data_IF_343302357331
#
_entry.id   IF_343302357331
#
_cell.length_a   1.000
_cell.length_b   1.000
_cell.length_c   1.000
_cell.angle_alpha   90.00
_cell.angle_beta   90.00
_cell.angle_gamma   90.00
#
_symmetry.space_group_name_H-M   'P 1'
#
loop_
_entity.id
_entity.type
_entity.pdbx_description
1 polymer ?
#
# COMPACT_ATOMS: atom_id res chain seq x y z
N UNK A 1 30.11 24.95 -56.28
CA UNK A 1 30.13 24.26 -55.59
C UNK A 1 30.14 24.44 -53.85
N UNK A 2 29.46 24.41 -53.09
CA UNK A 2 29.67 24.98 -51.66
C UNK A 2 28.52 24.08 -50.44
N UNK A 3 29.40 23.37 -50.12
CA UNK A 3 27.91 22.20 -49.12
C UNK A 3 27.20 23.02 -47.86
N UNK A 4 26.24 22.71 -47.72
CA UNK A 4 25.75 23.55 -46.75
C UNK A 4 26.29 22.88 -44.50
N UNK A 5 26.42 24.24 -44.19
CA UNK A 5 27.15 23.72 -43.13
C UNK A 5 25.50 23.13 -41.90
N UNK A 6 25.64 22.01 -41.60
CA UNK A 6 24.50 21.51 -40.45
C UNK A 6 24.66 22.12 -39.30
N UNK A 7 23.51 23.17 -39.07
CA UNK A 7 22.96 23.30 -37.68
C UNK A 7 22.78 22.76 -35.91
N UNK A 8 23.64 22.99 -35.43
CA UNK A 8 24.01 22.31 -33.95
C UNK A 8 22.12 22.52 -33.53
N UNK A 9 21.51 21.14 -33.28
CA UNK A 9 20.14 20.96 -32.72
C UNK A 9 20.34 21.50 -31.42
N UNK A 10 19.94 21.99 -31.17
CA UNK A 10 19.63 22.66 -29.71
C UNK A 10 18.81 21.63 -28.81
N UNK A 11 18.51 22.01 -27.61
CA UNK A 11 17.78 20.94 -26.95
C UNK A 11 16.66 21.08 -26.76
N UNK A 12 15.56 19.85 -27.26
CA UNK A 12 14.06 20.39 -26.85
C UNK A 12 13.75 20.57 -26.11
N UNK A 13 12.79 22.03 -26.15
CA UNK A 13 11.80 22.25 -25.02
C UNK A 13 10.71 21.31 -24.81
N UNK A 14 10.59 20.36 -23.78
CA UNK A 14 9.41 19.61 -23.95
C UNK A 14 9.17 18.44 -22.77
N UNK A 15 10.05 18.24 -21.57
CA UNK A 15 10.10 17.79 -20.48
C UNK A 15 9.16 18.80 -19.32
N UNK A 16 8.14 18.29 -19.93
CA UNK A 16 6.82 18.89 -18.72
C UNK A 16 7.34 17.78 -17.22
N UNK A 17 7.95 18.31 -16.69
CA UNK A 17 8.25 17.41 -15.33
C UNK A 17 7.13 17.39 -14.59
N UNK A 18 6.04 16.25 -14.74
CA UNK A 18 4.29 16.27 -14.50
C UNK A 18 4.45 16.27 -12.83
N UNK A 19 4.40 17.21 -12.31
CA UNK A 19 4.40 16.94 -10.84
C UNK A 19 3.57 16.27 -10.05
N UNK A 20 4.30 15.23 -9.82
CA UNK A 20 2.95 14.32 -9.00
C UNK A 20 1.95 14.76 -8.14
N UNK A 21 0.49 14.97 -8.09
CA UNK A 21 -0.67 15.68 -7.65
C UNK A 21 -0.27 15.51 -5.68
N UNK A 22 0.00 16.77 -5.72
CA UNK A 22 -0.24 16.73 -3.83
C UNK A 22 -1.90 15.76 -3.49
N UNK A 23 -1.49 14.40 -3.03
CA UNK A 23 -1.89 13.74 -2.69
C UNK A 23 -2.02 13.05 -1.87
N UNK A 24 -2.58 12.65 -0.54
CA UNK A 24 -2.67 11.83 0.43
C UNK A 24 -1.93 10.59 0.03
N UNK A 25 -0.39 10.53 0.43
CA UNK A 25 -0.28 9.38 0.21
C UNK A 25 0.10 8.43 1.37
N UNK A 26 -0.68 7.33 1.31
CA UNK A 26 -0.63 6.29 2.54
C UNK A 26 0.37 5.35 2.02
N UNK A 27 1.46 5.05 2.36
CA UNK A 27 1.82 3.63 1.98
C UNK A 27 1.17 2.36 3.01
N UNK A 28 0.62 1.64 2.22
CA UNK A 28 -0.03 0.51 2.92
C UNK A 28 0.68 -0.42 3.06
N UNK A 29 1.36 -1.28 4.27
CA UNK A 29 1.42 -2.74 4.44
C UNK A 29 1.12 -3.84 4.54
N UNK A 30 0.60 -5.16 4.12
CA UNK A 30 -0.35 -5.91 4.38
C UNK A 30 0.65 -7.32 4.65
N UNK A 31 0.46 -8.01 5.51
CA UNK A 31 1.49 -9.24 6.11
C UNK A 31 -0.12 -10.18 6.28
N UNK A 32 0.06 -11.53 5.31
CA UNK A 32 -0.87 -12.09 5.56
C UNK A 32 -0.54 -13.12 6.56
N UNK A 33 -1.72 -13.52 7.26
CA UNK A 33 -1.78 -14.38 8.32
C UNK A 33 -3.39 -15.57 7.73
N UNK A 34 -2.88 -16.49 7.45
CA UNK A 34 -4.18 -17.68 7.00
C UNK A 34 -4.55 -18.79 7.82
N UNK A 35 -6.07 -18.34 8.31
CA UNK A 35 -6.98 -19.36 8.89
C UNK A 35 -8.41 -19.28 8.88
N UNK A 36 -8.53 -20.57 7.39
CA UNK A 36 -9.90 -20.95 8.13
C UNK A 36 -10.44 -21.79 8.83
N UNK A 37 -11.36 -22.03 9.63
CA UNK A 37 -11.43 -23.01 10.79
C UNK A 37 -12.92 -23.47 10.62
N UNK A 38 -12.92 -24.57 9.94
CA UNK A 38 -14.14 -25.42 10.17
C UNK A 38 -14.57 -26.30 11.36
N UNK A 39 -15.25 -25.90 12.30
CA UNK A 39 -15.50 -27.46 13.42
C UNK A 39 -15.76 -28.66 13.12
N UNK A 40 -14.63 -29.31 13.99
CA UNK A 40 -15.07 -29.84 14.66
C UNK A 40 -15.06 -30.68 15.80
N UNK A 41 -15.86 -31.51 16.44
CA UNK A 41 -16.43 -31.66 17.52
C UNK A 41 -15.60 -32.56 18.54
N UNK A 42 -14.46 -32.43 19.11
CA UNK A 42 -13.75 -33.43 20.44
C UNK A 42 -12.63 -33.80 19.93
N UNK A 43 -11.77 -33.55 21.12
CA UNK A 43 -10.47 -34.88 21.13
C UNK A 43 -9.02 -34.11 21.19
N UNK A 44 -8.36 -33.66 22.44
CA UNK A 44 -7.03 -33.72 22.66
C UNK A 44 -6.11 -32.84 22.24
N UNK A 45 -5.85 -31.32 23.17
CA UNK A 45 -4.73 -30.79 23.00
C UNK A 45 -3.57 -31.69 22.60
N UNK A 46 -2.82 -31.89 21.87
CA UNK A 46 -1.21 -31.91 21.25
C UNK A 46 -0.88 -30.22 20.99
N UNK A 47 -0.27 -29.57 21.80
CA UNK A 47 0.12 -28.48 21.48
C UNK A 47 1.48 -28.23 20.74
N UNK A 48 1.19 -28.27 19.22
CA UNK A 48 2.13 -28.16 18.43
C UNK A 48 1.78 -26.91 17.93
N UNK A 49 2.35 -25.74 18.12
CA UNK A 49 2.56 -24.17 17.90
C UNK A 49 2.93 -24.29 16.38
N UNK A 50 2.15 -24.34 15.66
CA UNK A 50 2.33 -23.45 14.12
C UNK A 50 1.06 -22.04 14.45
N UNK A 51 1.49 -21.62 15.18
CA UNK A 51 1.15 -19.85 14.91
C UNK A 51 1.44 -19.24 13.97
N UNK A 52 0.46 -19.43 12.75
CA UNK A 52 -0.33 -18.09 11.60
C UNK A 52 0.96 -17.16 11.24
N UNK A 53 1.72 -17.12 11.07
CA UNK A 53 3.00 -16.78 10.72
C UNK A 53 3.58 -17.13 8.93
N UNK A 54 4.68 -16.22 8.44
CA UNK A 54 5.55 -16.50 7.41
C UNK A 54 5.81 -17.88 7.49
N UNK A 55 5.52 -18.28 6.57
CA UNK A 55 5.60 -20.04 6.19
C UNK A 55 7.11 -19.80 5.59
N UNK A 56 8.07 -20.89 6.10
CA UNK A 56 9.43 -21.23 6.12
C UNK A 56 9.29 -21.67 4.19
N UNK A 57 8.49 -21.94 3.35
CA UNK A 57 7.94 -21.79 2.54
C UNK A 57 8.56 -20.80 1.52
N UNK A 58 7.71 -19.75 2.51
CA UNK A 58 7.75 -18.04 1.50
C UNK A 58 9.30 -17.79 2.23
N UNK A 59 9.98 -17.71 3.02
CA UNK A 59 11.37 -17.27 2.98
C UNK A 59 11.97 -18.25 2.33
N UNK A 60 11.76 -18.82 1.81
CA UNK A 60 12.62 -20.30 0.74
C UNK A 60 12.57 -19.71 -0.57
N UNK A 61 10.94 -18.99 -0.95
CA UNK A 61 10.67 -18.46 -2.29
C UNK A 61 11.31 -17.02 -2.42
N UNK A 62 11.62 -16.32 -1.40
CA UNK A 62 11.89 -15.30 -1.48
C UNK A 62 13.34 -15.11 -1.24
N UNK A 63 14.40 -16.55 -0.98
CA UNK A 63 16.16 -16.32 -0.85
C UNK A 63 16.01 -15.82 -1.61
N UNK A 64 17.44 -15.18 -1.69
CA UNK A 64 18.20 -14.16 -2.76
C UNK A 64 17.46 -13.28 -4.21
N UNK A 65 16.14 -13.44 -3.74
CA UNK A 65 15.51 -12.70 -4.39
C UNK A 65 15.11 -10.92 -4.02
N UNK A 66 15.85 -10.33 -5.11
CA UNK A 66 16.29 -8.54 -4.56
C UNK A 66 15.29 -8.17 -5.38
N UNK A 67 14.27 -7.10 -5.24
CA UNK A 67 13.32 -6.88 -6.32
C UNK A 67 13.14 -5.04 -5.58
N UNK A 68 13.98 -3.98 -6.58
CA UNK A 68 13.09 -2.71 -6.54
C UNK A 68 12.30 -2.22 -7.51
N UNK A 69 11.20 -1.29 -7.18
CA UNK A 69 10.36 -0.80 -8.22
C UNK A 69 10.58 0.41 -8.10
N UNK A 70 10.67 1.06 -9.96
CA UNK A 70 10.57 3.08 -8.93
C UNK A 70 9.25 3.58 -9.27
N UNK A 71 9.07 5.21 -8.59
CA UNK A 71 7.66 5.37 -9.16
C UNK A 71 7.20 5.34 -10.65
N UNK A 72 6.13 4.65 -10.49
CA UNK A 72 5.01 5.40 -12.14
C UNK A 72 5.48 3.62 -12.67
N UNK A 73 6.48 3.08 -11.78
CA UNK A 73 6.47 1.53 -12.86
C UNK A 73 5.76 0.61 -12.29
N UNK A 74 4.80 1.02 -10.83
CA UNK A 74 4.12 -0.04 -10.47
C UNK A 74 2.21 0.15 -11.48
N UNK A 75 1.46 -0.75 -11.48
CA UNK A 75 0.32 -0.63 -11.77
C UNK A 75 -0.37 0.33 -10.78
N UNK A 76 -1.65 1.27 -11.40
CA UNK A 76 -2.25 2.01 -10.77
C UNK A 76 -3.67 1.74 -11.50
N UNK A 77 -4.27 1.60 -9.92
CA UNK A 77 -5.58 1.51 -10.28
C UNK A 77 -6.47 2.94 -9.86
N UNK A 78 -7.78 2.97 -10.47
CA UNK A 78 -8.75 3.83 -10.01
C UNK A 78 -9.60 3.28 -9.10
N UNK A 79 -9.93 4.28 -8.14
CA UNK A 79 -10.87 3.59 -7.23
C UNK A 79 -12.05 4.96 -7.68
N UNK A 80 -13.59 3.95 -7.57
CA UNK A 80 -14.62 4.95 -7.34
C UNK A 80 -14.86 5.51 -5.90
N UNK A 81 -15.75 6.62 -6.07
CA UNK A 81 -16.57 6.95 -4.68
C UNK A 81 -16.66 5.79 -3.79
N UNK A 82 -16.27 6.12 -2.22
CA UNK A 82 -15.81 7.25 -1.70
C UNK A 82 -14.61 7.46 -1.79
N UNK A 83 -13.65 7.01 -2.44
CA UNK A 83 -12.23 7.45 -1.87
C UNK A 83 -11.82 8.31 -3.23
N UNK A 84 -12.47 8.23 -4.53
CA UNK A 84 -12.07 8.96 -5.41
C UNK A 84 -10.54 8.94 -6.25
N UNK A 85 -9.96 8.04 -5.84
CA UNK A 85 -8.55 7.97 -5.91
C UNK A 85 -8.15 7.13 -6.57
N UNK A 86 -6.92 6.63 -6.10
CA UNK A 86 -6.18 5.37 -6.70
C UNK A 86 -5.00 4.15 -5.63
N UNK A 87 -5.43 3.35 -6.12
CA UNK A 87 -4.22 2.25 -5.09
C UNK A 87 -3.20 1.94 -6.09
N UNK A 88 -2.24 1.74 -5.89
CA UNK A 88 -0.50 1.16 -6.49
C UNK A 88 -0.30 0.80 -6.19
N UNK A 89 -0.40 -1.02 -6.05
CA UNK A 89 0.25 -1.84 -5.73
C UNK A 89 1.87 -2.39 -6.32
N UNK A 90 2.67 -1.70 -5.43
CA UNK A 90 4.29 -1.63 -5.34
C UNK A 90 5.23 -3.26 -5.15
N UNK A 91 4.80 -3.67 -4.02
CA UNK A 91 5.22 -5.04 -4.04
C UNK A 91 4.22 -6.05 -3.55
N UNK A 92 4.30 -7.15 -3.90
CA UNK A 92 3.09 -8.14 -3.30
C UNK A 92 3.37 -9.58 -3.87
N UNK A 93 2.66 -10.27 -3.60
CA UNK A 93 3.50 -11.85 -3.72
C UNK A 93 3.52 -12.61 -4.89
N UNK A 94 3.08 -12.43 -5.71
CA UNK A 94 3.47 -12.71 -7.66
C UNK A 94 4.72 -11.53 -8.01
N UNK A 95 5.48 -10.60 -7.41
CA UNK A 95 6.63 -9.92 -7.57
C UNK A 95 7.64 -10.20 -6.70
N UNK A 96 7.52 -10.48 -5.81
CA UNK A 96 7.99 -10.20 -4.28
C UNK A 96 8.38 -11.93 -3.88
N UNK A 97 7.60 -12.98 -3.93
CA UNK A 97 7.69 -14.37 -3.75
C UNK A 97 7.84 -14.39 -2.69
N UNK A 98 7.17 -13.59 -1.69
CA UNK A 98 6.57 -13.56 -0.34
C UNK A 98 5.36 -13.13 -0.03
N UNK A 99 4.53 -14.08 0.47
CA UNK A 99 3.18 -13.74 0.91
C UNK A 99 2.92 -13.20 2.08
N UNK A 100 3.96 -12.94 2.81
CA UNK A 100 4.06 -12.69 4.67
C UNK A 100 3.91 -11.14 4.40
N UNK A 101 3.85 -10.08 2.85
CA UNK A 101 4.54 -8.42 2.36
C UNK A 101 3.63 -8.41 1.27
N UNK A 102 2.89 -7.25 1.44
CA UNK A 102 2.85 -6.61 0.48
C UNK A 102 2.57 -5.11 0.78
N UNK A 103 3.55 -3.88 -0.30
CA UNK A 103 3.02 -2.96 0.10
C UNK A 103 2.70 -2.09 -1.07
N UNK A 104 1.96 -1.01 -1.21
CA UNK A 104 1.70 0.13 -1.77
C UNK A 104 1.56 1.74 -1.61
N UNK A 105 1.11 2.19 -2.43
CA UNK A 105 0.13 3.72 -1.64
C UNK A 105 -0.80 3.52 -2.13
N UNK A 106 -1.62 4.47 -1.81
CA UNK A 106 -3.09 4.92 -1.38
C UNK A 106 -3.05 6.58 -1.81
N UNK A 107 -4.13 6.72 -2.57
CA UNK A 107 -4.21 7.87 -2.64
C UNK A 107 -5.80 8.16 -2.42
N UNK A 108 -6.11 9.19 -1.60
CA UNK A 108 -7.78 9.50 -1.67
C UNK A 108 -7.88 10.91 -2.14
N UNK A 109 -8.90 11.56 -2.97
CA UNK A 109 -8.72 12.50 -3.20
C UNK A 109 -9.58 12.92 -2.29
N UNK A 110 -9.06 14.74 -2.08
CA UNK A 110 -10.04 16.12 -1.54
C UNK A 110 -11.32 15.58 -1.45
N UNK A 111 -12.26 15.65 0.02
CA UNK A 111 -13.43 15.37 0.65
C UNK A 111 -13.61 13.68 0.58
N UNK A 112 -12.92 12.88 -0.06
CA UNK A 112 -12.55 11.13 -0.22
C UNK A 112 -12.35 11.04 0.82
N UNK A 113 -12.91 9.11 1.15
CA UNK A 113 -12.13 8.19 2.09
C UNK A 113 -12.45 7.24 2.43
N UNK A 114 -11.39 6.48 2.65
CA UNK A 114 -11.78 4.66 2.82
C UNK A 114 -12.44 4.75 3.77
N UNK A 115 -13.46 3.47 3.43
CA UNK A 115 -14.43 3.47 4.26
C UNK A 115 -14.10 2.66 5.48
N UNK A 116 -14.60 2.64 6.15
CA UNK A 116 -14.45 1.73 7.69
C UNK A 116 -14.79 0.37 7.70
N UNK A 117 -13.12 -0.38 8.05
CA UNK A 117 -13.10 -1.77 7.62
C UNK A 117 -11.90 -2.04 8.48
N UNK A 118 -12.24 -3.50 9.00
CA UNK A 118 -11.24 -4.18 9.34
C UNK A 118 -10.45 -5.51 8.73
N UNK A 119 -9.26 -5.88 8.79
CA UNK A 119 -8.89 -7.64 8.31
C UNK A 119 -9.16 -8.85 9.18
N UNK A 120 -9.35 -9.66 8.66
CA UNK A 120 -9.45 -11.22 9.97
C UNK A 120 -8.74 -11.56 10.46
N UNK A 121 -7.71 -12.06 9.73
CA UNK A 121 -6.18 -12.67 9.96
C UNK A 121 -5.86 -11.02 9.42
N UNK A 122 -4.28 -11.28 8.70
CA UNK A 122 -3.76 -9.93 8.39
C UNK A 122 -3.51 -8.80 9.39
N UNK A 123 -2.24 -8.22 9.51
CA UNK A 123 -2.48 -7.01 10.42
C UNK A 123 -1.94 -5.81 8.74
N UNK A 124 -1.79 -4.64 8.81
CA UNK A 124 -2.08 -3.74 8.26
C UNK A 124 -1.04 -2.16 8.65
N UNK A 125 -0.25 -2.12 8.02
CA UNK A 125 0.83 -0.82 8.58
C UNK A 125 0.34 0.00 7.42
N UNK A 126 0.04 1.42 7.87
CA UNK A 126 -0.59 2.62 7.52
C UNK A 126 0.88 3.64 7.47
N UNK A 127 0.97 4.42 6.59
CA UNK A 127 1.91 5.16 7.08
C UNK A 127 1.71 6.60 6.07
N UNK A 128 1.77 7.55 6.52
CA UNK A 128 1.19 8.79 6.01
C UNK A 128 2.14 9.61 4.92
N UNK A 129 2.67 10.14 4.06
CA UNK A 129 3.65 10.45 3.29
C UNK A 129 3.93 12.09 2.98
N UNK A 130 2.73 11.90 2.79
CA UNK A 130 1.83 13.50 1.70
C UNK A 130 0.69 13.75 2.40
N UNK A 131 0.05 14.93 2.45
CA UNK A 131 -1.44 15.51 2.91
C UNK A 131 -1.49 15.59 4.20
N UNK A 132 -3.21 15.98 4.52
CA UNK A 132 -3.58 16.00 5.83
C UNK A 132 -4.62 15.33 5.75
N UNK A 133 -5.34 14.48 6.93
CA UNK A 133 -6.41 14.10 6.80
C UNK A 133 -6.90 13.67 8.67
N UNK A 134 -7.79 13.09 8.56
CA UNK A 134 -8.21 11.98 9.92
C UNK A 134 -8.18 10.62 9.66
N UNK A 135 -7.50 9.78 10.60
CA UNK A 135 -7.59 8.47 10.66
C UNK A 135 -8.43 7.89 11.78
N UNK A 136 -9.24 7.49 11.86
CA UNK A 136 -10.61 6.79 12.74
C UNK A 136 -9.90 5.06 13.37
N UNK A 137 -9.30 5.21 14.08
CA UNK A 137 -8.78 3.71 15.13
C UNK A 137 -9.70 3.30 16.28
N UNK A 138 -10.73 1.89 16.05
CA UNK A 138 -11.35 1.49 17.42
C UNK A 138 -12.14 2.53 17.85
N UNK A 139 -12.69 3.74 16.96
CA UNK A 139 -13.60 4.61 17.16
C UNK A 139 -12.77 5.91 17.61
N UNK A 140 -11.50 5.92 18.01
CA UNK A 140 -10.46 7.10 18.38
C UNK A 140 -9.99 7.98 17.31
N UNK A 141 -10.34 9.13 17.37
CA UNK A 141 -10.08 10.40 15.92
C UNK A 141 -8.50 10.84 16.32
N UNK A 142 -7.51 10.31 14.98
CA UNK A 142 -6.26 10.55 14.93
C UNK A 142 -6.10 11.78 13.86
N UNK A 143 -4.80 12.33 14.26
CA UNK A 143 -4.58 13.82 12.86
C UNK A 143 -3.75 12.26 12.29
N UNK A 144 -3.97 12.24 10.63
CA UNK A 144 -3.54 11.71 9.66
C UNK A 144 -2.18 12.66 9.16
N UNK A 145 -1.33 12.87 9.33
CA UNK A 145 -0.09 13.81 8.84
C UNK A 145 1.01 13.35 8.31
N UNK A 146 2.07 13.73 7.47
CA UNK A 146 3.16 13.16 7.29
C UNK A 146 4.22 12.84 8.59
N UNK A 147 4.14 11.47 8.70
CA UNK A 147 5.09 10.64 9.58
C UNK A 147 4.27 10.00 10.58
N UNK A 148 3.15 10.04 9.94
CA UNK A 148 2.24 9.36 11.22
C UNK A 148 2.09 7.83 11.04
N UNK A 149 2.50 7.19 11.52
CA UNK A 149 2.26 5.79 11.34
C UNK A 149 1.30 4.88 12.12
N UNK A 150 0.11 3.80 11.40
CA UNK A 150 -0.88 3.20 12.41
C UNK A 150 -0.69 1.60 11.89
N UNK A 151 -0.52 1.30 13.06
CA UNK A 151 -0.19 -0.64 13.56
C UNK A 151 -1.68 -0.72 13.45
N UNK A 152 -2.14 -1.48 12.70
CA UNK A 152 -3.76 -2.18 12.25
C UNK A 152 -4.23 -3.60 12.69
N UNK A 153 -3.97 -3.92 13.80
CA UNK A 153 -4.02 -5.88 14.25
C UNK A 153 -5.15 -5.81 13.10
N UNK A 154 -5.35 -7.61 13.17
CA UNK A 154 -6.41 -8.28 13.03
C UNK A 154 -7.63 -7.78 13.65
N UNK A 155 -8.61 -7.72 13.23
CA UNK A 155 -10.03 -7.15 13.63
C UNK A 155 -9.90 -5.45 13.70
N UNK A 156 -8.91 -4.95 14.42
CA UNK A 156 -9.16 -3.18 14.16
C UNK A 156 -9.22 -2.43 13.06
N UNK A 157 -11.01 -2.12 13.90
CA UNK A 157 -11.40 -1.56 12.99
C UNK A 157 -11.16 0.23 12.47
N UNK A 158 -10.96 0.29 11.27
CA UNK A 158 -10.07 1.25 10.66
C UNK A 158 -10.92 1.93 9.58
N UNK A 159 -11.05 3.71 9.12
CA UNK A 159 -10.98 4.71 8.53
C UNK A 159 -10.29 5.81 8.23
N UNK A 160 -10.25 6.02 7.05
CA UNK A 160 -9.20 7.13 6.76
C UNK A 160 -9.96 8.24 5.93
N UNK A 161 -9.99 9.50 6.28
CA UNK A 161 -10.80 10.40 5.47
C UNK A 161 -9.79 11.87 5.61
N UNK A 162 -9.60 12.40 3.79
CA UNK A 162 -9.37 13.57 3.44
C UNK A 162 -10.43 14.36 3.42
N UNK A 163 -10.50 15.56 4.92
CA UNK A 163 -11.13 16.27 4.81
C UNK A 163 -10.38 17.94 4.34
N UNK A 164 -8.94 17.46 3.96
CA UNK A 164 -8.39 18.64 3.05
C UNK A 164 -9.09 18.89 2.05
N UNK A 165 -8.34 20.03 1.76
CA UNK A 165 -8.36 19.99 -0.38
C UNK A 165 -7.14 19.59 -0.84
N UNK A 166 -6.08 18.64 -0.30
CA UNK A 166 -4.98 18.52 -1.24
C UNK A 166 -5.11 16.91 -0.87
#
# INVERSE_FOLDING_TARGET
MGRPRASPIGPRRGARVVRPPRRIGVSRCRGASAGWAHRSNGGRLVDEGDAGGTTMRDVEGARGHGLVVQPGEAPSYWQPMPANGHADPVLYPANTRFAGLSTGFQTIAPGGRIRSHSHGDQVELEICFLGRGRVVVDGVSHPLEPGTACFLGPGVQHEILNEGAE
#
